data_IF_608880091669
#
_entry.id   IF_608880091669
#
_cell.length_a   1.000
_cell.length_b   1.000
_cell.length_c   1.000
_cell.angle_alpha   90.00
_cell.angle_beta   90.00
_cell.angle_gamma   90.00
#
_symmetry.space_group_name_H-M   'P 1'
#
loop_
_entity.id
_entity.type
_entity.pdbx_description
1 polymer ?
#
# COMPACT_ATOMS: atom_id res chain seq x y z
N UNK A 1 0.58 4.10 4.85
CA UNK A 1 1.49 4.97 5.16
C UNK A 1 2.69 4.74 5.42
N UNK A 2 3.54 5.35 4.93
CA UNK A 2 5.05 4.76 4.59
C UNK A 2 5.70 3.11 4.06
N UNK A 3 4.35 2.40 3.61
CA UNK A 3 4.51 1.61 3.21
C UNK A 3 5.15 1.21 1.64
N UNK A 4 5.92 2.62 0.87
CA UNK A 4 6.33 2.41 -0.14
C UNK A 4 7.76 2.58 0.41
N UNK A 5 8.16 3.42 1.50
CA UNK A 5 10.10 3.18 1.74
C UNK A 5 9.90 1.68 2.35
N UNK A 6 9.13 1.29 3.32
CA UNK A 6 9.03 -0.11 4.27
C UNK A 6 9.09 -1.26 2.74
N UNK A 7 8.78 -1.50 1.76
CA UNK A 7 8.37 -1.92 0.51
C UNK A 7 9.98 -2.09 -0.27
N UNK A 8 10.57 -0.53 -0.47
CA UNK A 8 11.77 -0.57 -0.97
C UNK A 8 13.44 -0.97 -0.17
N UNK A 9 13.04 -1.05 0.67
CA UNK A 9 13.71 -1.49 1.67
C UNK A 9 14.23 -2.71 1.75
N UNK A 10 12.93 -3.55 2.10
CA UNK A 10 12.37 -4.77 2.38
C UNK A 10 13.33 -5.96 0.69
N UNK A 11 12.92 -4.57 -0.70
CA UNK A 11 13.48 -5.23 -2.20
C UNK A 11 14.50 -5.01 -1.71
N UNK A 12 15.10 -3.75 -1.13
CA UNK A 12 16.74 -3.80 -1.89
C UNK A 12 17.55 -4.52 -0.89
N UNK A 13 17.07 -5.00 0.37
CA UNK A 13 18.29 -5.90 1.06
C UNK A 13 17.62 -7.63 1.25
N UNK A 14 16.73 -8.09 0.46
CA UNK A 14 16.10 -9.09 0.44
C UNK A 14 17.72 -9.95 0.99
N UNK A 15 18.33 -10.06 -0.13
CA UNK A 15 19.65 -10.89 0.31
C UNK A 15 19.68 -11.28 1.81
N UNK A 16 20.28 -9.90 2.52
CA UNK A 16 20.71 -9.56 4.07
C UNK A 16 19.49 -10.25 4.91
N UNK A 17 18.55 -10.01 4.64
CA UNK A 17 16.77 -10.63 5.14
C UNK A 17 16.49 -11.80 5.47
N UNK A 18 17.04 -12.43 3.96
CA UNK A 18 17.16 -14.16 3.67
C UNK A 18 18.20 -14.88 4.80
N UNK A 19 19.59 -14.08 5.01
CA UNK A 19 20.24 -14.63 5.81
C UNK A 19 19.66 -14.46 7.15
N UNK A 20 19.01 -13.61 8.00
CA UNK A 20 17.80 -13.62 8.81
C UNK A 20 17.03 -14.62 9.25
N UNK A 21 16.95 -15.33 8.31
CA UNK A 21 15.73 -16.16 8.45
C UNK A 21 14.69 -15.60 8.23
N UNK A 22 14.35 -14.45 7.42
CA UNK A 22 13.25 -13.83 6.78
C UNK A 22 12.86 -13.86 5.15
N UNK A 23 12.07 -14.53 4.86
CA UNK A 23 11.43 -14.39 3.92
C UNK A 23 10.65 -13.27 2.67
N UNK A 24 10.92 -12.48 2.02
CA UNK A 24 10.49 -11.70 1.42
C UNK A 24 9.57 -12.45 0.17
N UNK A 25 8.31 -12.81 -0.44
CA UNK A 25 7.84 -13.70 -1.37
C UNK A 25 8.35 -12.07 -2.67
N UNK A 26 8.66 -12.63 -3.52
CA UNK A 26 8.58 -12.14 -4.56
C UNK A 26 7.69 -12.09 -6.05
N UNK A 27 7.03 -13.17 -5.57
CA UNK A 27 5.52 -14.11 -6.62
C UNK A 27 4.89 -13.51 -6.31
N UNK A 28 4.39 -12.79 -5.66
CA UNK A 28 3.39 -11.99 -5.19
C UNK A 28 2.43 -10.81 -5.45
N UNK A 29 2.81 -10.71 -6.80
CA UNK A 29 2.47 -9.64 -7.26
C UNK A 29 3.89 -8.38 -7.29
N UNK A 30 4.99 -8.51 -7.09
CA UNK A 30 5.87 -7.38 -7.31
C UNK A 30 5.84 -6.90 -5.59
N UNK A 31 6.68 -5.50 -5.57
CA UNK A 31 6.89 -5.64 -3.72
C UNK A 31 5.63 -5.13 -3.20
N UNK A 32 4.63 -4.38 -3.98
CA UNK A 32 3.21 -4.57 -2.86
C UNK A 32 2.84 -5.83 -3.02
N UNK A 33 2.99 -6.94 -2.98
CA UNK A 33 1.99 -8.06 -2.71
C UNK A 33 0.82 -8.21 -3.09
N UNK A 34 0.68 -7.34 -4.53
CA UNK A 34 -1.04 -7.60 -4.57
C UNK A 34 -2.02 -8.53 -4.95
N UNK A 35 -1.32 -9.81 -5.38
CA UNK A 35 -1.73 -10.99 -5.40
C UNK A 35 -2.59 -11.75 -4.02
N UNK A 36 -1.52 -11.58 -3.03
CA UNK A 36 -2.06 -11.70 -1.79
C UNK A 36 -2.99 -10.80 -0.54
N UNK A 37 -3.53 -9.91 -1.32
CA UNK A 37 -5.03 -9.16 -1.66
C UNK A 37 -5.70 -9.51 -2.11
N UNK A 38 -5.65 -9.59 -3.42
CA UNK A 38 -6.61 -10.21 -4.48
C UNK A 38 -7.31 -11.68 -4.30
N UNK A 39 -6.52 -12.82 -3.26
CA UNK A 39 -6.96 -13.88 -3.05
C UNK A 39 -8.00 -13.42 -2.19
N UNK A 40 -7.77 -13.00 -1.34
CA UNK A 40 -9.14 -12.62 -0.34
C UNK A 40 -10.37 -11.49 -0.75
N UNK A 41 -9.62 -10.78 -1.79
CA UNK A 41 -10.99 -9.71 -2.83
C UNK A 41 -12.11 -10.45 -3.42
N UNK A 42 -13.59 -9.76 -2.91
CA UNK A 42 -14.60 -10.27 -3.51
C UNK A 42 -14.29 -10.13 -5.20
N UNK A 43 -15.19 -11.06 -5.79
CA UNK A 43 -14.74 -11.37 -7.38
C UNK A 43 -15.46 -9.96 -8.40
N UNK A 44 -16.70 -9.74 -7.71
CA UNK A 44 -17.67 -8.65 -7.93
C UNK A 44 -17.30 -7.55 -7.80
N UNK A 45 -15.71 -7.02 -6.83
CA UNK A 45 -15.61 -5.60 -6.94
C UNK A 45 -15.13 -4.64 -8.35
N UNK A 46 -15.40 -3.71 -8.13
CA UNK A 46 -15.13 -2.82 -9.56
C UNK A 46 -13.74 -2.74 -9.85
N UNK A 47 -13.61 -2.98 -10.99
CA UNK A 47 -12.51 -3.24 -11.62
C UNK A 47 -11.41 -2.13 -11.66
N UNK A 48 -10.18 -2.40 -11.46
CA UNK A 48 -9.07 -1.48 -11.41
C UNK A 48 -7.72 -1.65 -12.33
N UNK A 49 -6.49 -0.72 -11.97
CA UNK A 49 -5.52 -1.03 -13.15
C UNK A 49 -5.26 -2.72 -12.48
N UNK A 50 -5.13 -3.15 -11.96
CA UNK A 50 -4.39 -4.68 -11.46
C UNK A 50 -5.17 -5.19 -12.59
N UNK A 51 -6.74 -5.28 -12.06
CA UNK A 51 -7.50 -6.43 -13.16
C UNK A 51 -7.73 -6.10 -14.48
N UNK A 52 -7.80 -5.24 -15.10
CA UNK A 52 -7.33 -4.39 -16.19
C UNK A 52 -6.05 -4.98 -16.60
N UNK A 53 -5.23 -4.75 -16.53
CA UNK A 53 -3.33 -4.98 -16.82
C UNK A 53 -3.83 -6.42 -17.16
N UNK A 54 -4.11 -7.02 -16.15
CA UNK A 54 -3.97 -8.88 -16.54
C UNK A 54 -5.34 -9.35 -17.21
N UNK A 55 -6.16 -8.79 -18.10
CA UNK A 55 -7.18 -9.12 -18.62
C UNK A 55 -8.15 -10.04 -18.05
N UNK A 56 -8.36 -9.49 -16.23
CA UNK A 56 -9.27 -10.09 -16.03
C UNK A 56 -10.94 -9.18 -15.72
N UNK A 57 -10.84 -8.03 -15.95
CA UNK A 57 -12.10 -7.51 -15.94
C UNK A 57 -13.22 -8.42 -16.98
N UNK A 58 -14.62 -8.09 -15.75
CA UNK A 58 -15.97 -8.26 -16.25
C UNK A 58 -15.78 -10.19 -16.14
N UNK A 59 -14.94 -10.73 -16.50
CA UNK A 59 -14.71 -12.26 -16.15
C UNK A 59 -14.40 -12.52 -14.79
N UNK A 60 -15.61 -13.11 -13.85
CA UNK A 60 -15.54 -13.79 -12.88
C UNK A 60 -14.35 -15.27 -12.25
N UNK A 61 -15.15 -15.98 -13.79
CA UNK A 61 -14.35 -17.26 -14.10
C UNK A 61 -12.82 -16.98 -13.62
N UNK A 62 -11.91 -16.29 -14.66
CA UNK A 62 -10.80 -15.68 -14.62
C UNK A 62 -10.27 -15.77 -13.62
N UNK A 63 -11.07 -14.48 -12.79
CA UNK A 63 -10.51 -14.26 -10.96
C UNK A 63 -10.58 -15.15 -10.85
N UNK A 64 -11.42 -16.33 -10.45
CA UNK A 64 -11.54 -17.37 -9.84
C UNK A 64 -9.78 -18.36 -9.88
N UNK A 65 -9.89 -18.49 -11.50
CA UNK A 65 -9.08 -19.41 -11.61
C UNK A 65 -7.72 -18.62 -11.33
N UNK A 66 -7.65 -17.38 -11.67
CA UNK A 66 -6.12 -16.61 -11.08
C UNK A 66 -5.85 -16.72 -9.92
N UNK A 67 -6.78 -16.81 -8.89
CA UNK A 67 -6.86 -16.76 -7.00
C UNK A 67 -6.45 -18.25 -6.85
N UNK A 68 -7.12 -19.03 -7.80
CA UNK A 68 -6.74 -21.11 -7.38
C UNK A 68 -4.83 -20.98 -7.86
N UNK A 69 -4.43 -20.16 -8.79
CA UNK A 69 -3.32 -20.30 -9.29
C UNK A 69 -2.25 -19.63 -8.19
N UNK A 70 -2.68 -18.36 -7.54
CA UNK A 70 -1.77 -17.37 -6.23
C UNK A 70 -1.28 -18.02 -4.99
N UNK A 71 -2.82 -19.27 -5.02
CA UNK A 71 -3.03 -19.79 -3.90
C UNK A 71 -2.17 -20.72 -3.83
N UNK A 72 -2.41 -21.75 -4.93
CA UNK A 72 -1.35 -23.06 -5.27
C UNK A 72 0.54 -22.74 -4.89
N UNK A 73 0.29 -21.43 -5.42
CA UNK A 73 1.95 -20.62 -5.29
C UNK A 73 2.39 -20.13 -4.15
N UNK A 74 1.43 -19.78 -3.39
CA UNK A 74 1.50 -19.43 -2.20
C UNK A 74 2.02 -20.43 -1.34
N UNK A 75 0.99 -21.71 -1.43
CA UNK A 75 1.01 -22.99 -0.35
C UNK A 75 2.57 -23.83 -1.13
N UNK A 76 2.74 -23.62 -2.13
CA UNK A 76 4.12 -24.29 -2.69
C UNK A 76 5.41 -23.60 -2.04
N UNK A 77 5.11 -22.31 -1.76
CA UNK A 77 6.30 -21.43 -1.39
C UNK A 77 6.34 -21.90 0.41
N UNK A 78 5.11 -21.88 0.97
CA UNK A 78 5.13 -21.80 2.00
C UNK A 78 5.70 -23.46 2.33
N UNK A 79 5.36 -24.38 1.96
CA UNK A 79 6.00 -25.63 2.21
C UNK A 79 7.61 -25.59 1.99
N UNK A 80 7.95 -24.86 0.88
CA UNK A 80 9.88 -24.45 0.59
C UNK A 80 10.44 -24.02 1.60
N UNK A 81 9.53 -22.60 2.30
CA UNK A 81 10.42 -21.91 3.18
C UNK A 81 9.97 -21.59 4.79
N UNK A 82 9.02 -22.86 4.83
CA UNK A 82 8.37 -23.48 6.50
C UNK A 82 8.99 -22.93 7.19
N UNK A 83 10.57 -22.57 7.71
CA UNK A 83 11.53 -22.21 8.70
C UNK A 83 11.72 -20.84 9.14
N UNK A 84 10.92 -20.02 7.68
CA UNK A 84 11.47 -18.35 7.52
C UNK A 84 10.00 -17.97 8.31
N UNK A 85 10.46 -16.88 8.85
CA UNK A 85 10.20 -15.71 8.91
C UNK A 85 9.10 -14.69 7.26
N UNK A 86 8.50 -14.97 7.46
CA UNK A 86 7.12 -14.20 6.10
C UNK A 86 7.00 -12.82 6.31
N UNK A 87 7.41 -11.52 5.65
CA UNK A 87 6.92 -10.10 5.26
C UNK A 87 6.16 -10.06 4.18
N UNK A 88 4.97 -9.92 3.94
CA UNK A 88 4.08 -9.45 3.02
C UNK A 88 3.60 -8.47 3.59
N UNK A 89 3.55 -7.07 2.49
CA UNK A 89 3.29 -5.53 2.63
C UNK A 89 2.71 -5.14 1.78
N UNK A 90 1.48 -4.47 1.78
CA UNK A 90 0.46 -4.42 1.12
C UNK A 90 -0.24 -3.06 1.40
N UNK A 91 -0.33 -1.64 1.07
CA UNK A 91 -1.14 -0.71 0.87
C UNK A 91 -2.76 -1.12 0.72
N UNK A 92 -2.79 -1.78 0.27
CA UNK A 92 -3.72 -2.67 -0.71
C UNK A 92 -4.87 -3.54 0.43
N UNK A 93 -4.34 -3.68 1.08
CA UNK A 93 -4.56 -4.51 2.69
C UNK A 93 -5.81 -3.26 3.26
N UNK A 94 -5.63 -2.63 3.39
CA UNK A 94 -6.45 -1.47 3.69
C UNK A 94 -7.70 -0.66 2.89
N UNK A 95 -6.69 -0.58 1.91
CA UNK A 95 -7.82 0.14 0.55
C UNK A 95 -8.96 -1.01 -0.41
N UNK A 96 -8.47 -1.98 -0.51
CA UNK A 96 -8.99 -3.09 -1.13
C UNK A 96 -10.13 -3.59 0.19
N UNK A 97 -9.66 -4.72 1.45
CA UNK A 97 -10.24 -5.49 2.05
C UNK A 97 -11.64 -4.48 2.77
N UNK A 98 -12.49 -4.05 2.33
CA UNK A 98 -13.67 -3.52 2.82
C UNK A 98 -14.58 -4.04 3.69
N UNK A 99 -14.91 -5.38 3.26
CA UNK A 99 -15.99 -6.03 4.32
C UNK A 99 -15.07 -7.36 5.23
N UNK A 100 -16.23 -7.57 5.87
CA UNK A 100 -15.73 -8.52 7.13
C UNK A 100 -15.70 -9.92 6.70
N UNK A 101 -16.14 -10.40 5.68
CA UNK A 101 -16.42 -11.45 4.67
C UNK A 101 -14.76 -11.66 4.11
N UNK A 102 -14.13 -10.28 3.44
CA UNK A 102 -12.55 -10.17 2.65
C UNK A 102 -11.40 -10.21 3.79
N UNK A 103 -11.87 -9.50 5.09
CA UNK A 103 -10.75 -10.01 5.88
C UNK A 103 -10.50 -11.52 6.98
N UNK A 104 -11.86 -12.06 7.06
CA UNK A 104 -11.97 -13.43 7.71
C UNK A 104 -11.37 -14.06 6.73
N UNK A 105 -11.70 -14.15 5.06
CA UNK A 105 -11.58 -14.59 3.91
C UNK A 105 -9.38 -14.87 4.31
N UNK A 106 -8.87 -13.76 4.17
CA UNK A 106 -7.75 -13.24 4.69
C UNK A 106 -7.52 -14.07 5.65
N UNK A 107 -8.03 -13.98 6.91
CA UNK A 107 -7.73 -14.64 8.20
C UNK A 107 -6.58 -16.41 8.24
N UNK A 108 -8.45 -16.98 7.39
CA UNK A 108 -8.56 -18.09 7.05
C UNK A 108 -7.07 -18.73 6.43
N UNK A 109 -7.25 -18.04 5.56
CA UNK A 109 -5.95 -18.42 4.09
C UNK A 109 -4.68 -18.51 4.88
N UNK A 110 -4.41 -17.61 5.71
CA UNK A 110 -3.21 -16.92 6.32
C UNK A 110 -3.11 -18.13 7.51
N UNK A 111 -4.51 -18.53 8.95
CA UNK A 111 -4.09 -19.65 9.35
C UNK A 111 -3.71 -20.84 9.04
N UNK A 112 -4.20 -21.49 7.52
CA UNK A 112 -3.88 -22.80 6.94
C UNK A 112 -2.54 -22.84 6.65
N UNK A 113 -2.07 -22.05 6.28
CA UNK A 113 -0.51 -22.05 6.03
C UNK A 113 0.41 -21.10 6.88
N UNK A 114 0.35 -20.42 8.33
CA UNK A 114 1.14 -19.63 9.38
C UNK A 114 0.66 -19.95 10.16
N UNK A 115 1.39 -20.90 11.55
CA UNK A 115 1.05 -20.96 13.03
C UNK A 115 0.63 -19.94 13.98
N UNK A 116 1.39 -18.48 12.93
CA UNK A 116 1.05 -17.15 13.84
C UNK A 116 1.45 -16.17 12.68
N UNK A 117 0.39 -15.18 12.66
CA UNK A 117 0.17 -14.27 11.68
C UNK A 117 0.08 -13.21 12.66
N UNK A 118 1.05 -12.00 12.84
CA UNK A 118 0.91 -10.72 12.85
C UNK A 118 1.19 -9.36 11.98
N UNK A 119 -0.04 -8.45 12.56
CA UNK A 119 -0.48 -7.82 11.68
C UNK A 119 -0.07 -5.92 12.19
N UNK A 120 0.81 -5.12 10.91
CA UNK A 120 1.50 -4.41 11.65
C UNK A 120 1.11 -2.93 10.82
N UNK A 121 0.04 -2.32 11.56
CA UNK A 121 -0.66 -1.13 10.66
C UNK A 121 0.31 0.14 11.23
N UNK A 122 0.39 1.48 10.30
CA UNK A 122 0.66 2.71 10.22
C UNK A 122 -0.25 3.38 9.42
N UNK A 123 -1.05 3.73 11.20
CA UNK A 123 -2.03 5.08 10.84
C UNK A 123 -1.26 6.20 10.80
N UNK A 124 -1.80 7.05 10.24
CA UNK A 124 -1.56 8.69 10.14
C UNK A 124 -2.94 9.64 10.58
N UNK A 125 -2.22 10.56 10.91
CA UNK A 125 -3.31 11.62 11.05
C UNK A 125 -4.64 11.96 9.77
N UNK A 126 -6.04 12.03 10.23
CA UNK A 126 -6.37 11.51 9.28
C UNK A 126 -6.66 12.85 7.96
N UNK A 127 -6.25 13.73 8.14
CA UNK A 127 -6.27 15.35 7.63
C UNK A 127 -4.99 14.95 6.41
N UNK A 128 -3.80 14.65 6.91
CA UNK A 128 -2.93 14.34 6.26
C UNK A 128 -2.86 12.99 5.59
N UNK A 129 -3.61 11.85 5.67
CA UNK A 129 -4.10 11.16 5.47
C UNK A 129 -4.34 11.56 3.91
N UNK A 130 -5.82 12.33 4.25
CA UNK A 130 -6.90 12.81 3.08
C UNK A 130 -6.01 13.87 2.07
N UNK A 131 -4.94 14.94 2.72
CA UNK A 131 -4.23 15.77 1.64
C UNK A 131 -3.21 14.48 0.67
N UNK A 132 -2.33 13.65 1.22
CA UNK A 132 -1.64 12.24 0.75
C UNK A 132 -2.07 11.45 -0.23
N UNK A 133 -3.23 11.28 -0.05
CA UNK A 133 -4.15 10.72 -0.57
C UNK A 133 -4.46 11.27 -2.23
N UNK A 134 -5.11 12.77 -1.86
CA UNK A 134 -5.10 13.83 -2.81
C UNK A 134 -4.07 13.57 -3.72
N UNK A 135 -2.97 14.26 -3.16
CA UNK A 135 -1.70 13.79 -3.47
C UNK A 135 -1.34 12.98 -4.89
N UNK A 136 -1.86 11.97 -4.19
CA UNK A 136 -1.39 10.47 -4.79
C UNK A 136 -2.69 10.55 -6.15
N UNK A 137 -3.81 10.60 -5.96
CA UNK A 137 -4.66 10.73 -6.91
C UNK A 137 -4.34 11.52 -8.15
N UNK A 138 -3.92 12.98 -7.70
CA UNK A 138 -3.84 13.76 -8.79
C UNK A 138 -2.22 13.04 -9.69
N UNK A 139 -1.40 12.91 -8.48
CA UNK A 139 -0.36 12.46 -9.38
C UNK A 139 -0.41 11.37 -10.28
N UNK A 140 -1.44 10.38 -9.81
CA UNK A 140 -1.91 9.52 -10.78
C UNK A 140 -2.68 9.85 -11.54
N UNK A 141 -2.92 10.87 -12.40
CA UNK A 141 -3.85 11.36 -13.39
C UNK A 141 -5.06 11.43 -13.37
N UNK A 142 -5.65 11.67 -11.96
CA UNK A 142 -6.73 12.41 -11.48
C UNK A 142 -7.01 14.01 -11.27
N UNK A 143 -8.18 14.00 -11.91
CA UNK A 143 -8.72 15.45 -11.69
C UNK A 143 -9.14 16.20 -10.62
N UNK A 144 -8.99 16.53 -9.62
CA UNK A 144 -9.48 17.01 -8.57
C UNK A 144 -9.13 18.18 -7.66
N UNK A 145 -9.87 19.41 -8.17
CA UNK A 145 -9.25 20.83 -7.65
C UNK A 145 -9.72 21.45 -6.15
N UNK A 146 -10.15 20.23 -5.47
CA UNK A 146 -10.65 20.52 -3.97
C UNK A 146 -10.45 19.22 -3.19
N UNK A 147 -10.18 19.71 -2.21
CA UNK A 147 -9.66 17.88 -0.82
C UNK A 147 -11.35 17.65 -0.92
N UNK A 148 -11.09 16.52 -1.29
CA UNK A 148 -12.18 15.19 -1.19
C UNK A 148 -12.93 15.60 0.30
N UNK A 149 -14.70 15.59 0.07
CA UNK A 149 -15.36 15.21 0.85
C UNK A 149 -15.47 14.14 1.30
N UNK A 150 -15.71 14.02 3.04
CA UNK A 150 -16.33 13.13 3.65
C UNK A 150 -17.37 11.71 2.54
N UNK A 151 -17.60 11.03 2.84
CA UNK A 151 -18.56 10.32 2.00
C UNK A 151 -17.85 9.79 0.24
N UNK A 152 -16.29 10.16 0.18
CA UNK A 152 -16.10 9.95 -1.10
C UNK A 152 -15.22 8.89 -0.73
N UNK A 153 -14.59 8.20 -2.03
CA UNK A 153 -13.85 6.80 -1.60
C UNK A 153 -12.38 7.00 -0.83
N UNK A 154 -12.03 8.51 -0.58
CA UNK A 154 -11.17 9.04 0.09
C UNK A 154 -11.20 9.01 1.70
N UNK A 155 -12.61 8.97 2.27
CA UNK A 155 -13.25 8.90 3.13
C UNK A 155 -12.87 7.48 3.81
N UNK A 156 -12.88 6.24 3.03
CA UNK A 156 -12.41 4.65 3.71
C UNK A 156 -11.00 4.84 4.22
N UNK A 157 -10.24 5.58 3.56
CA UNK A 157 -8.60 5.75 3.66
C UNK A 157 -8.61 6.59 5.05
N UNK A 158 -9.23 7.10 5.42
CA UNK A 158 -9.25 8.18 6.43
C UNK A 158 -9.85 7.95 8.12
N UNK A 159 -10.89 6.99 7.57
CA UNK A 159 -11.46 6.16 8.94
C UNK A 159 -11.23 4.31 9.30
N UNK A 160 -10.09 5.52 9.78
CA UNK A 160 -8.92 4.47 10.84
C UNK A 160 -9.63 3.18 11.73
N UNK A 161 -10.85 4.16 12.43
CA UNK A 161 -11.89 3.64 13.39
C UNK A 161 -12.32 2.12 12.53
N UNK A 162 -13.42 2.48 11.45
CA UNK A 162 -13.45 1.48 10.87
C UNK A 162 -12.77 -0.17 10.37
N UNK A 163 -11.75 0.48 10.06
CA UNK A 163 -10.55 -0.29 9.49
C UNK A 163 -9.97 -1.21 10.42
N UNK A 164 -9.40 -0.61 11.31
CA UNK A 164 -9.05 -1.04 12.91
C UNK A 164 -10.19 -2.35 13.73
N UNK A 165 -11.01 -1.86 13.59
CA UNK A 165 -12.46 -2.36 14.25
C UNK A 165 -12.31 -3.82 13.59
N UNK A 166 -12.78 -3.62 12.18
CA UNK A 166 -13.13 -4.64 11.04
C UNK A 166 -11.76 -5.73 11.28
N UNK A 167 -10.63 -5.63 11.18
CA UNK A 167 -9.34 -6.08 11.14
C UNK A 167 -9.35 -6.70 12.93
N UNK A 168 -9.57 -5.90 14.24
CA UNK A 168 -9.51 -6.60 15.39
C UNK A 168 -10.57 -7.97 15.49
N UNK A 169 -11.62 -7.69 15.02
CA UNK A 169 -12.96 -8.55 14.66
C UNK A 169 -12.55 -10.10 14.36
N UNK A 170 -11.90 -10.10 13.28
CA UNK A 170 -11.50 -11.47 12.41
C UNK A 170 -10.32 -11.69 12.47
N UNK A 171 -9.10 -11.15 13.02
CA UNK A 171 -7.85 -11.51 13.51
C UNK A 171 -7.89 -11.01 15.39
N UNK A 172 -7.02 -12.12 15.94
CA UNK A 172 -7.30 -11.93 17.50
C UNK A 172 -6.25 -10.62 17.90
N UNK A 173 -6.86 -9.76 18.67
CA UNK A 173 -6.37 -8.43 19.30
C UNK A 173 -4.92 -8.43 19.49
N UNK A 174 -4.25 -9.54 20.41
CA UNK A 174 -3.13 -9.60 20.73
C UNK A 174 -2.09 -9.65 19.43
N UNK A 175 -2.30 -9.68 17.80
CA UNK A 175 -1.69 -10.21 16.76
C UNK A 175 -1.86 -8.83 15.93
N UNK A 176 -1.99 -7.58 16.63
CA UNK A 176 -2.48 -6.05 15.89
C UNK A 176 -1.59 -5.51 16.50
N UNK A 177 -0.70 -4.56 15.87
CA UNK A 177 0.32 -3.78 16.01
C UNK A 177 -0.13 -2.33 15.53
N UNK A 178 -0.97 -1.41 15.74
CA UNK A 178 -0.96 -0.48 15.23
C UNK A 178 0.09 0.94 16.09
N UNK A 179 0.65 1.58 14.80
CA UNK A 179 1.90 2.74 15.40
C UNK A 179 1.53 3.90 14.33
N UNK A 180 1.57 4.53 14.95
CA UNK A 180 1.62 6.25 14.69
C UNK A 180 2.64 6.80 13.75
N UNK A 181 2.24 7.06 12.56
CA UNK A 181 2.95 7.67 11.55
C UNK A 181 3.29 8.74 11.53
N UNK A 182 3.77 9.21 12.82
CA UNK A 182 4.42 10.61 13.08
C UNK A 182 5.86 10.45 13.58
N UNK A 183 6.30 11.25 13.45
CA UNK A 183 7.77 11.86 13.61
C UNK A 183 8.35 11.73 14.88
N UNK A 184 7.35 12.01 15.73
CA UNK A 184 7.37 11.74 17.23
C UNK A 184 7.36 10.61 17.99
N UNK A 185 6.16 9.49 16.75
CA UNK A 185 5.87 8.34 17.36
C UNK A 185 7.14 7.28 17.22
N UNK A 186 7.58 7.27 16.00
CA UNK A 186 8.72 6.34 15.23
C UNK A 186 9.83 6.51 15.71
N UNK A 187 10.70 5.34 16.38
CA UNK A 187 11.52 5.08 16.54
C UNK A 187 12.90 6.07 15.98
N UNK A 188 13.53 6.88 16.42
CA UNK A 188 14.33 7.29 16.00
C UNK A 188 13.95 8.36 14.69
N UNK A 189 12.87 8.48 14.38
CA UNK A 189 12.04 9.45 13.53
C UNK A 189 12.01 8.81 11.92
N UNK A 190 12.09 7.47 11.92
CA UNK A 190 12.44 6.91 10.80
C UNK A 190 11.24 5.11 10.81
N UNK A 191 10.71 5.48 10.03
CA UNK A 191 9.52 4.90 9.66
C UNK A 191 9.84 3.27 9.30
N UNK A 192 11.47 2.87 9.10
CA UNK A 192 12.14 1.42 8.21
C UNK A 192 12.51 1.22 9.55
N UNK A 193 12.97 2.01 10.45
CA UNK A 193 13.65 1.30 11.99
C UNK A 193 12.63 1.66 12.92
N UNK A 194 11.46 1.43 12.41
CA UNK A 194 10.46 1.53 13.58
C UNK A 194 9.47 -0.17 13.01
N UNK A 195 9.72 0.12 11.75
CA UNK A 195 9.40 -1.66 11.20
C UNK A 195 10.06 -2.33 11.47
N UNK A 196 11.44 -2.34 11.27
CA UNK A 196 12.13 -3.59 11.81
C UNK A 196 12.32 -3.48 13.41
N UNK A 197 11.89 -2.89 14.38
CA UNK A 197 11.47 -3.16 15.70
C UNK A 197 10.61 -4.23 15.46
N UNK A 198 9.71 -3.76 15.05
CA UNK A 198 7.95 -4.40 15.28
C UNK A 198 7.83 -5.62 14.37
N UNK A 199 8.78 -6.15 13.20
CA UNK A 199 9.09 -6.92 12.47
C UNK A 199 9.90 -8.25 13.10
N UNK A 200 10.52 -7.60 13.90
CA UNK A 200 11.77 -8.35 14.74
C UNK A 200 12.61 -8.60 14.21
N UNK A 201 12.97 -7.50 12.89
CA UNK A 201 14.66 -7.47 12.07
C UNK A 201 15.77 -7.13 13.14
N UNK A 202 16.42 -7.80 12.97
CA UNK A 202 18.12 -7.02 13.51
C UNK A 202 18.60 -6.29 12.53
N UNK A 203 18.54 -4.73 12.78
CA UNK A 203 19.09 -3.94 12.44
C UNK A 203 20.47 -4.74 11.68
N UNK A 204 21.18 -4.30 10.76
CA UNK A 204 22.65 -4.65 10.15
C UNK A 204 23.17 -3.50 9.31
N UNK A 205 24.37 -3.24 9.75
CA UNK A 205 25.05 -2.35 8.97
C UNK A 205 25.41 -2.32 7.59
N UNK A 206 25.22 -3.92 7.01
CA UNK A 206 24.77 -4.00 5.70
C UNK A 206 23.80 -3.32 4.64
N UNK A 207 22.56 -3.12 6.06
CA UNK A 207 21.31 -2.70 4.99
C UNK A 207 21.82 -1.27 4.83
N UNK A 208 21.17 -1.04 3.53
CA UNK A 208 20.68 -0.17 2.04
C UNK A 208 19.94 0.32 2.89
N UNK A 209 19.32 1.98 3.10
CA UNK A 209 18.39 2.61 3.50
C UNK A 209 17.79 3.45 1.54
N UNK A 210 16.80 3.30 1.88
CA UNK A 210 16.42 4.04 -0.10
C UNK A 210 16.34 5.26 0.75
N UNK A 211 16.67 6.67 -0.64
CA UNK A 211 16.17 7.66 -0.45
C UNK A 211 15.13 7.94 -0.11
N UNK A 212 14.77 8.94 0.70
CA UNK A 212 13.53 9.59 0.87
C UNK A 212 12.99 10.33 -0.38
N UNK A 213 11.70 9.75 -0.99
CA UNK A 213 11.58 10.39 -1.74
C UNK A 213 10.04 10.78 -2.27
N UNK A 214 9.90 10.51 -0.96
CA UNK A 214 7.80 10.63 -1.16
C UNK A 214 7.53 12.00 -0.29
N UNK A 215 7.97 13.06 -1.21
CA UNK A 215 7.10 14.18 -0.83
C UNK A 215 5.66 14.40 -1.21
N UNK A 216 4.56 14.27 -0.21
CA UNK A 216 3.31 15.11 -0.84
C UNK A 216 3.69 16.31 -1.52
N UNK A 217 2.76 16.98 -2.80
CA UNK A 217 2.46 17.60 -3.69
C UNK A 217 2.35 18.73 -2.50
N UNK A 218 2.67 19.94 -2.71
CA UNK A 218 1.73 21.45 -2.05
C UNK A 218 0.63 21.32 -2.52
N UNK A 219 -0.13 22.32 -2.19
CA UNK A 219 -1.42 22.71 -2.50
C UNK A 219 -1.53 23.57 -3.84
N UNK A 220 -0.90 24.30 -4.04
CA UNK A 220 -0.57 24.85 -4.89
C UNK A 220 -0.34 23.50 -6.39
N UNK A 221 1.11 22.58 -6.07
CA UNK A 221 1.47 21.78 -7.33
C UNK A 221 0.26 20.73 -7.57
N UNK A 222 -0.50 20.19 -6.80
CA UNK A 222 -1.60 19.57 -6.61
C UNK A 222 -2.77 20.11 -7.78
N UNK A 223 -3.27 21.57 -7.27
CA UNK A 223 -3.85 22.40 -8.35
C UNK A 223 -3.30 22.47 -9.81
N UNK A 224 -2.07 22.88 -10.19
CA UNK A 224 -1.54 22.91 -11.22
C UNK A 224 -1.54 21.43 -11.70
N UNK A 225 -1.30 20.33 -11.39
CA UNK A 225 -1.16 18.74 -11.97
C UNK A 225 -2.68 18.54 -12.15
N UNK A 226 -3.64 18.93 -11.40
CA UNK A 226 -4.72 18.55 -11.28
C UNK A 226 -5.33 19.50 -12.71
N UNK A 227 -4.91 20.14 -12.90
CA UNK A 227 -5.58 21.54 -13.96
C UNK A 227 -5.03 20.69 -15.42
N UNK A 228 -3.09 20.52 -15.54
CA UNK A 228 -2.44 19.74 -16.55
C UNK A 228 -3.39 18.20 -16.66
N UNK A 229 -3.70 17.66 -15.65
CA UNK A 229 -4.60 16.22 -15.95
C UNK A 229 -5.98 16.51 -17.00
N UNK A 230 -6.85 17.60 -16.43
CA UNK A 230 -8.13 18.20 -17.50
C UNK A 230 -7.51 18.40 -18.65
N UNK A 231 -6.65 19.08 -19.13
CA UNK A 231 -6.29 19.30 -20.53
C UNK A 231 -5.61 18.37 -21.21
N UNK A 232 -5.37 17.37 -20.26
CA UNK A 232 -4.65 15.69 -21.34
C UNK A 232 -6.17 15.07 -21.45
N UNK A 233 -6.86 14.71 -21.03
CA UNK A 233 -7.72 13.82 -20.98
C UNK A 233 -8.53 13.50 -21.99
N UNK A 234 -8.28 14.23 -23.58
CA UNK A 234 -8.57 14.09 -24.89
C UNK A 234 -7.15 13.07 -25.20
N UNK A 235 -6.37 12.81 -24.59
CA UNK A 235 -5.07 12.90 -25.26
C UNK A 235 -5.21 10.81 -25.24
N UNK A 236 -4.38 10.09 -26.01
CA UNK A 236 -4.24 8.55 -26.16
C UNK A 236 -3.36 8.09 -25.02
N UNK A 237 -3.49 7.35 -24.62
CA UNK A 237 -3.14 6.71 -23.24
C UNK A 237 -1.97 6.63 -23.13
N UNK A 238 -1.11 6.54 -24.26
CA UNK A 238 0.87 6.78 -23.75
C UNK A 238 1.12 8.15 -23.88
N UNK A 239 0.56 9.00 -24.91
CA UNK A 239 0.67 9.98 -24.65
C UNK A 239 0.62 10.52 -23.48
N UNK A 240 -0.65 10.03 -22.50
CA UNK A 240 -0.96 10.44 -21.35
C UNK A 240 -0.10 10.25 -20.35
N UNK A 241 0.24 9.18 -20.23
CA UNK A 241 1.25 8.88 -19.61
C UNK A 241 3.15 9.26 -19.74
N UNK A 242 3.20 9.47 -20.86
CA UNK A 242 4.31 10.53 -21.39
C UNK A 242 4.09 11.64 -20.57
N UNK A 243 3.23 12.44 -21.39
CA UNK A 243 3.22 14.08 -20.26
C UNK A 243 2.76 13.92 -18.92
N UNK A 244 2.24 13.21 -18.47
CA UNK A 244 1.88 12.81 -16.56
C UNK A 244 3.47 12.88 -16.35
N UNK A 245 4.09 11.87 -16.41
CA UNK A 245 5.10 11.54 -16.03
C UNK A 245 6.01 12.48 -15.96
N UNK A 246 6.00 13.36 -17.02
CA UNK A 246 7.09 14.46 -16.98
C UNK A 246 6.57 15.89 -16.52
N UNK A 247 5.54 15.68 -16.36
CA UNK A 247 4.79 16.85 -15.74
C UNK A 247 4.52 17.16 -13.89
N UNK A 248 4.32 15.81 -13.47
CA UNK A 248 5.06 15.15 -12.01
C UNK A 248 6.08 15.42 -11.46
N UNK A 249 7.03 15.27 -12.67
CA UNK A 249 8.52 15.37 -12.05
C UNK A 249 8.61 16.63 -11.80
N UNK A 250 8.18 17.40 -13.14
CA UNK A 250 8.21 19.11 -12.75
C UNK A 250 7.53 19.17 -11.88
N UNK A 251 6.21 19.72 -11.51
CA UNK A 251 5.81 20.09 -10.09
C UNK A 251 6.17 19.27 -8.85
N UNK A 252 7.00 18.29 -8.76
CA UNK A 252 7.34 17.50 -7.37
C UNK A 252 8.82 18.68 -7.52
N UNK A 253 9.42 18.92 -8.19
CA UNK A 253 10.96 19.77 -8.42
C UNK A 253 10.78 21.25 -7.84
N UNK A 254 9.56 21.89 -8.22
CA UNK A 254 9.36 23.40 -8.13
C UNK A 254 8.42 23.50 -7.17
N UNK A 255 7.49 23.08 -6.40
CA UNK A 255 6.45 22.86 -5.75
C UNK A 255 6.63 21.92 -4.66
N UNK A 256 7.83 21.71 -4.16
CA UNK A 256 7.81 20.54 -2.59
C UNK A 256 8.30 21.52 -1.73
N UNK A 257 8.33 22.86 -1.42
CA UNK A 257 8.71 23.38 -0.18
C UNK A 257 8.28 24.13 0.82
N UNK A 258 6.65 23.76 0.76
CA UNK A 258 5.90 24.06 1.88
C UNK A 258 5.06 22.89 2.86
N UNK A 259 4.77 22.52 4.14
CA UNK A 259 3.55 22.08 4.54
C UNK A 259 2.62 23.01 4.10
N UNK A 260 1.23 22.07 3.47
CA UNK A 260 -0.04 22.45 3.57
C UNK A 260 -0.51 22.57 4.79
N UNK A 261 -0.75 24.22 5.35
CA UNK A 261 -1.82 24.27 6.45
C UNK A 261 -2.44 25.09 5.70
N UNK A 262 -3.73 24.29 6.49
CA UNK A 262 -4.92 24.74 6.06
C UNK A 262 -5.22 26.28 6.79
N UNK A 263 -5.91 27.15 6.12
CA UNK A 263 -6.68 28.22 7.18
C UNK A 263 -7.65 27.70 7.94
N UNK A 264 -7.53 28.03 9.07
CA UNK A 264 -8.28 27.70 10.17
C UNK A 264 -9.92 27.75 10.08
#
# INVERSE_FOLDING_TARGET
>A
TGTTSIQKFLEINRHYLYEQDIYIPDNLGGMNHRHAVFIAENTDKREDAFTISRGLEGNEEKKRCFKHKVLNTLEAQCKKYKDKLWIVTSEFFQSRLNTDEEVDRLNRILGCLFSEVQIICYVRDPLSTAISTWSTYVMSGGVAQQLPRAGTIFHNNCDHKSFITRWEKNFNYQKIIIRNFSKTCLINKNVIEDFCEQARIKCDKRFIYPENRNSSLTHKGILILSKLNSLTNNLELQQKNAIRKIMSLVVQRNFQEYPMYLPS
#
